data_IF_982133399295
#
_entry.id   IF_982133399295
#
_cell.length_a   1.000
_cell.length_b   1.000
_cell.length_c   1.000
_cell.angle_alpha   90.00
_cell.angle_beta   90.00
_cell.angle_gamma   90.00
#
_symmetry.space_group_name_H-M   'P 1'
#
loop_
_entity.id
_entity.type
_entity.pdbx_description
1 polymer ?
#
# COMPACT_ATOMS: atom_id res chain seq x y z
N UNK A 1 14.07 -7.18 -2.31
CA UNK A 1 12.85 -5.95 -2.37
C UNK A 1 11.70 -7.06 -1.61
N UNK A 2 10.65 -6.88 -1.11
CA UNK A 2 9.68 -7.36 -0.47
C UNK A 2 8.81 -6.73 -1.54
N UNK A 3 7.96 -8.11 -2.17
CA UNK A 3 6.97 -7.47 -3.20
C UNK A 3 6.29 -8.68 -3.09
N UNK A 4 5.09 -8.07 -2.75
CA UNK A 4 3.42 -9.45 -2.66
C UNK A 4 2.60 -8.60 -3.99
N UNK A 5 1.88 -9.27 -4.49
CA UNK A 5 1.04 -9.64 -5.27
C UNK A 5 -0.18 -10.33 -4.85
N UNK A 6 -1.07 -9.77 -4.66
CA UNK A 6 -2.61 -10.09 -4.26
C UNK A 6 -3.71 -9.11 -3.74
N UNK A 7 -4.74 -9.91 -3.04
CA UNK A 7 -5.90 -9.05 -3.30
C UNK A 7 -5.38 -8.14 -1.08
N UNK A 8 -6.58 -6.96 -1.33
CA UNK A 8 -6.16 -6.05 -0.55
C UNK A 8 -6.59 -6.45 0.72
N UNK A 9 -6.29 -6.93 1.68
CA UNK A 9 -6.93 -7.31 2.75
C UNK A 9 -7.64 -6.37 3.90
N UNK A 10 -7.11 -5.88 3.81
CA UNK A 10 -7.04 -4.06 4.62
C UNK A 10 -6.31 -2.86 4.30
N UNK A 11 -7.33 -1.59 4.79
CA UNK A 11 -6.18 -0.31 4.69
C UNK A 11 -6.25 0.42 6.14
N UNK A 12 -5.75 0.76 6.94
CA UNK A 12 -5.50 1.28 8.25
C UNK A 12 -5.15 2.35 7.92
N UNK A 13 -5.38 3.42 8.43
CA UNK A 13 -5.00 5.22 8.12
C UNK A 13 -5.33 5.44 10.14
N UNK A 14 -4.25 5.39 10.56
CA UNK A 14 -4.69 5.69 12.50
C UNK A 14 -4.28 7.35 12.30
N UNK A 15 -3.79 8.18 11.68
CA UNK A 15 -3.08 9.42 12.03
C UNK A 15 -2.86 9.78 10.21
N UNK A 16 -2.64 11.12 10.29
CA UNK A 16 -1.97 12.11 8.60
C UNK A 16 -0.68 11.27 9.12
N UNK A 17 -0.13 10.60 9.92
CA UNK A 17 1.52 10.46 10.62
C UNK A 17 1.39 9.10 9.94
N UNK A 18 0.87 8.05 9.97
CA UNK A 18 0.75 6.51 9.77
C UNK A 18 -0.11 5.47 8.56
N UNK A 19 -0.13 5.03 7.84
CA UNK A 19 -0.62 4.44 7.53
C UNK A 19 -0.47 2.97 6.91
N UNK A 20 -1.15 1.80 6.85
CA UNK A 20 -0.36 0.26 6.40
C UNK A 20 -1.47 -0.28 5.68
N UNK A 21 -1.29 -1.42 4.63
CA UNK A 21 -1.41 -2.16 4.01
C UNK A 21 -1.62 -3.41 4.25
N UNK A 22 -2.27 -4.58 4.27
CA UNK A 22 -2.58 -5.62 4.30
C UNK A 22 -2.37 -6.38 2.71
N UNK A 23 -1.46 -6.95 2.46
CA UNK A 23 -1.21 -7.81 0.85
C UNK A 23 -1.86 -9.18 1.21
N UNK A 24 -2.70 -9.86 0.44
CA UNK A 24 -2.79 -11.48 0.81
C UNK A 24 -2.61 -12.07 -0.76
N UNK A 25 -1.70 -13.02 -0.66
CA UNK A 25 -1.74 -13.72 -2.16
C UNK A 25 -2.75 -14.70 -1.85
N UNK A 26 -2.60 -15.97 -2.93
CA UNK A 26 -3.49 -16.85 -3.05
C UNK A 26 -3.17 -17.82 -2.38
N UNK A 27 -2.24 -18.02 -1.64
CA UNK A 27 -2.45 -18.98 -0.78
C UNK A 27 -2.76 -18.41 -0.11
N UNK A 28 -3.27 -17.72 0.70
CA UNK A 28 -3.66 -16.83 1.89
C UNK A 28 -2.51 -16.12 2.98
N UNK A 29 -1.16 -15.58 2.56
CA UNK A 29 -0.49 -15.36 3.16
C UNK A 29 -0.58 -14.15 3.42
N UNK A 30 -0.74 -13.53 4.57
CA UNK A 30 -0.80 -12.01 4.27
C UNK A 30 0.46 -11.34 4.82
N UNK A 31 0.90 -10.37 3.90
CA UNK A 31 2.32 -9.22 4.18
C UNK A 31 1.52 -7.76 4.62
N UNK A 32 2.13 -7.48 5.30
CA UNK A 32 1.94 -5.97 5.55
C UNK A 32 2.81 -4.87 5.32
N UNK A 33 2.72 -4.04 4.81
CA UNK A 33 3.36 -2.65 3.78
C UNK A 33 3.06 -1.55 5.04
N UNK A 34 3.98 -0.86 4.85
CA UNK A 34 3.75 0.44 5.91
C UNK A 34 3.36 1.64 4.42
N UNK A 35 2.55 2.55 4.40
CA UNK A 35 2.32 3.32 2.94
C UNK A 35 3.44 4.32 3.48
N UNK A 36 2.80 5.24 4.77
CA UNK A 36 3.97 5.93 5.28
C UNK A 36 4.18 5.93 6.89
N UNK A 37 5.20 6.66 7.19
CA UNK A 37 5.14 7.04 8.57
C UNK A 37 5.73 8.00 8.95
N UNK A 38 5.79 8.99 9.27
CA UNK A 38 6.20 10.60 9.50
C UNK A 38 5.73 11.12 11.01
N UNK A 39 5.71 10.12 11.81
CA UNK A 39 6.13 10.82 13.21
C UNK A 39 6.91 11.68 13.71
N UNK A 40 8.04 12.15 12.72
CA UNK A 40 8.87 13.03 12.79
C UNK A 40 8.52 14.53 11.57
N UNK A 41 7.93 14.14 10.95
CA UNK A 41 7.65 15.09 9.58
C UNK A 41 6.05 14.94 9.38
N UNK A 42 5.57 15.93 10.42
CA UNK A 42 3.28 15.54 10.39
C UNK A 42 3.16 16.48 8.83
N UNK A 43 3.69 17.26 8.17
CA UNK A 43 3.92 18.06 6.93
C UNK A 43 4.84 17.98 5.71
N UNK A 44 4.40 16.73 5.42
CA UNK A 44 5.12 15.70 3.92
C UNK A 44 5.29 16.64 2.53
N UNK A 45 6.27 17.31 1.75
CA UNK A 45 5.97 18.12 0.54
C UNK A 45 4.52 17.25 -0.38
N UNK A 46 4.01 18.16 -0.78
CA UNK A 46 3.03 18.15 -1.85
C UNK A 46 3.15 17.11 -2.35
N UNK A 47 4.59 16.60 -3.08
CA UNK A 47 4.11 15.38 -4.32
C UNK A 47 4.48 14.23 -3.40
N UNK A 48 4.72 14.07 -1.82
CA UNK A 48 4.82 12.89 -1.19
C UNK A 48 2.98 12.94 -0.61
N UNK A 49 2.57 13.57 -0.56
CA UNK A 49 1.03 13.71 0.04
C UNK A 49 0.07 13.45 -1.32
N UNK A 50 0.31 13.92 -2.18
CA UNK A 50 -0.33 13.11 -3.65
C UNK A 50 0.30 12.06 -3.74
N UNK A 51 1.30 11.48 -3.47
CA UNK A 51 1.83 9.94 -3.79
C UNK A 51 1.48 9.02 -3.32
N UNK A 52 1.05 9.44 -1.46
CA UNK A 52 0.06 8.57 -0.98
C UNK A 52 -1.32 8.50 -1.31
N UNK A 53 -1.71 10.04 -1.55
CA UNK A 53 -3.14 9.60 -1.60
C UNK A 53 -3.83 8.82 -3.03
N UNK A 54 -2.80 8.74 -3.90
CA UNK A 54 -2.84 8.06 -5.24
C UNK A 54 -2.65 6.06 -4.71
N UNK A 55 -1.53 6.33 -3.76
CA UNK A 55 -1.62 5.09 -3.31
C UNK A 55 -2.96 4.29 -2.53
N UNK A 56 -3.55 5.08 -1.91
CA UNK A 56 -4.69 5.25 -1.01
C UNK A 56 -6.17 4.90 -2.36
N UNK A 57 -5.84 5.52 -3.42
CA UNK A 57 -7.29 5.69 -4.37
C UNK A 57 -6.46 4.14 -5.29
N UNK A 58 -5.56 3.74 -5.55
CA UNK A 58 -5.35 2.82 -6.03
C UNK A 58 -5.73 1.15 -5.41
N UNK A 59 -5.25 1.25 -3.79
CA UNK A 59 -5.76 0.24 -2.83
C UNK A 59 -7.40 0.06 -2.68
N UNK A 60 -8.04 0.63 -2.21
CA UNK A 60 -9.39 0.78 -2.59
C UNK A 60 -10.45 1.00 -3.89
N UNK A 61 -9.53 0.86 -4.71
CA UNK A 61 -10.08 0.71 -6.20
C UNK A 61 -10.07 -1.02 -6.39
N UNK A 62 -8.86 -1.16 -6.25
CA UNK A 62 -8.31 -3.40 -6.34
C UNK A 62 -9.52 -3.31 -5.23
N UNK A 63 -9.80 -2.99 -4.11
CA UNK A 63 -10.82 -3.52 -2.91
C UNK A 63 -12.71 -3.34 -3.79
N UNK A 64 -12.40 -2.50 -4.61
CA UNK A 64 -14.21 -2.15 -5.04
C UNK A 64 -14.41 -3.04 -6.38
N UNK A 65 -13.21 -3.03 -7.24
CA UNK A 65 -13.08 -3.60 -8.57
C UNK A 65 -13.12 -5.37 -8.22
N UNK A 66 -12.50 -5.98 -7.22
CA UNK A 66 -12.06 -7.14 -6.76
C UNK A 66 -10.70 -7.40 -7.64
N UNK A 67 -9.87 -6.57 -7.96
CA UNK A 67 -8.10 -6.73 -8.68
C UNK A 67 -7.11 -7.06 -7.87
N UNK A 68 -6.18 -7.34 -8.30
CA UNK A 68 -5.05 -7.63 -7.56
C UNK A 68 -4.05 -6.13 -7.55
N UNK A 69 -3.80 -6.44 -6.72
CA UNK A 69 -2.48 -4.97 -6.67
C UNK A 69 -0.99 -5.73 -6.19
N UNK A 70 -0.22 -5.02 -6.67
CA UNK A 70 1.45 -5.41 -6.23
C UNK A 70 1.89 -4.21 -5.44
N UNK A 71 2.48 -4.48 -4.82
CA UNK A 71 2.76 -3.27 -3.45
C UNK A 71 4.31 -4.05 -3.56
N UNK A 72 4.87 -2.69 -3.51
CA UNK A 72 6.82 -3.31 -3.65
C UNK A 72 7.54 -2.30 -2.32
N UNK A 73 7.87 -2.97 -1.34
CA UNK A 73 8.76 -2.55 -0.02
C UNK A 73 10.05 -2.43 0.01
N UNK A 74 10.98 -1.34 0.25
CA UNK A 74 12.29 -1.22 0.57
C UNK A 74 13.39 -2.19 0.65
N UNK A 75 12.87 -3.08 1.66
CA UNK A 75 13.45 -4.22 2.34
C UNK A 75 14.28 -3.81 3.47
N UNK A 76 14.28 -2.77 4.28
CA UNK A 76 15.10 -1.96 5.32
C UNK A 76 14.46 -2.14 6.12
N UNK A 77 13.77 -3.35 6.88
CA UNK A 77 13.81 -3.74 8.53
C UNK A 77 11.97 -3.68 8.56
N UNK A 78 11.84 -2.49 7.51
CA UNK A 78 10.20 -1.50 7.75
C UNK A 78 9.89 -1.82 6.18
N UNK A 79 8.73 -2.22 5.95
CA UNK A 79 8.18 -2.61 4.41
C UNK A 79 7.55 -1.19 4.18
N UNK A 80 8.45 -0.19 4.44
CA UNK A 80 8.06 0.89 3.87
C UNK A 80 7.48 1.43 2.00
N UNK A 81 6.55 1.32 1.72
CA UNK A 81 6.00 1.39 0.59
C UNK A 81 6.47 2.06 -0.78
N UNK A 82 7.49 1.55 -1.40
CA UNK A 82 8.01 2.52 -2.56
C UNK A 82 7.02 2.38 -3.84
N UNK A 83 6.24 1.77 -4.03
CA UNK A 83 5.22 1.66 -4.74
C UNK A 83 4.17 0.36 -5.00
N UNK A 84 3.28 0.97 -5.28
CA UNK A 84 1.49 0.54 -5.57
C UNK A 84 1.07 0.16 -6.96
N UNK A 85 0.71 -0.96 -7.29
CA UNK A 85 0.54 -0.92 -8.38
C UNK A 85 -0.95 -2.23 -9.04
N UNK A 86 -1.78 -1.19 -9.18
CA UNK A 86 -3.22 -1.93 -9.72
C UNK A 86 -2.64 -3.22 -10.82
N UNK A 87 -2.98 -4.44 -10.31
CA UNK A 87 -3.22 -5.42 -11.40
C UNK A 87 -3.87 -5.23 -12.68
N UNK A 88 -3.88 -5.77 -13.84
CA UNK A 88 -5.05 -5.30 -15.26
C UNK A 88 -6.06 -6.20 -14.90
N UNK A 89 -7.01 -5.55 -15.05
CA UNK A 89 -8.96 -6.36 -15.42
C UNK A 89 -8.16 -6.73 -16.29
N UNK A 90 -8.48 -8.39 -16.39
CA UNK A 90 -8.74 -9.12 -17.16
C UNK A 90 -10.42 -9.54 -17.15
N UNK A 91 -10.67 -8.93 -18.30
CA UNK A 91 -12.37 -8.72 -18.91
C UNK A 91 -12.45 -10.26 -19.39
#
# INVERSE_FOLDING_TARGET
MASQTGKVGCIQIFSDDVAWTQIVDSAGVGEVFVLWSDVTNPNPPINDRITRSNWISLLRQAMADDLDVTVVGDNATSALTTSVQLGTFTL
#
